data_IF_597072749697
#
_entry.id   IF_597072749697
#
_cell.length_a   1.000
_cell.length_b   1.000
_cell.length_c   1.000
_cell.angle_alpha   90.00
_cell.angle_beta   90.00
_cell.angle_gamma   90.00
#
_symmetry.space_group_name_H-M   'P 1'
#
loop_
_entity.id
_entity.type
_entity.pdbx_description
1 polymer ?
#
# COMPACT_ATOMS: atom_id res chain seq x y z
N UNK A 1 -27.33 -27.17 13.42
CA UNK A 1 -26.43 -27.12 12.67
C UNK A 1 -25.10 -26.26 13.57
N UNK A 2 -23.79 -27.43 13.32
CA UNK A 2 -22.78 -26.74 14.37
C UNK A 2 -22.41 -25.38 14.26
N UNK A 3 -22.82 -24.60 14.85
CA UNK A 3 -22.01 -23.16 14.50
C UNK A 3 -20.52 -22.74 14.54
N UNK A 4 -19.74 -23.90 15.04
CA UNK A 4 -18.12 -23.86 14.76
C UNK A 4 -17.79 -23.65 13.52
N UNK A 5 -18.81 -25.13 12.67
CA UNK A 5 -18.50 -25.14 11.25
C UNK A 5 -18.99 -24.05 9.99
N UNK A 6 -19.86 -23.68 10.32
CA UNK A 6 -20.31 -22.29 9.90
C UNK A 6 -19.70 -21.01 9.85
N UNK A 7 -19.08 -20.89 11.36
CA UNK A 7 -17.97 -19.70 11.43
C UNK A 7 -16.40 -20.55 11.00
N UNK A 8 -16.24 -21.66 10.61
CA UNK A 8 -15.19 -22.04 9.43
C UNK A 8 -15.26 -21.85 8.48
N UNK A 9 -16.22 -22.18 8.09
CA UNK A 9 -16.63 -21.88 6.57
C UNK A 9 -16.54 -19.61 6.14
N UNK A 10 -17.18 -19.44 6.88
CA UNK A 10 -16.89 -18.02 6.74
C UNK A 10 -15.85 -17.20 6.69
N UNK A 11 -14.80 -18.04 7.75
CA UNK A 11 -13.56 -17.49 7.74
C UNK A 11 -12.64 -18.12 6.51
N UNK A 12 -12.53 -19.27 6.42
CA UNK A 12 -11.93 -19.95 5.26
C UNK A 12 -12.68 -19.01 4.05
N UNK A 13 -14.44 -18.66 3.52
CA UNK A 13 -14.14 -17.81 2.45
C UNK A 13 -14.14 -16.64 2.01
N UNK A 14 -13.53 -15.96 3.67
CA UNK A 14 -13.09 -14.55 3.42
C UNK A 14 -11.53 -14.38 3.77
N UNK A 15 -10.54 -15.42 3.82
CA UNK A 15 -9.36 -15.93 3.57
C UNK A 15 -9.01 -15.97 1.92
N UNK A 16 -9.86 -16.72 1.34
CA UNK A 16 -10.06 -16.92 -0.30
C UNK A 16 -10.00 -15.49 -0.95
N UNK A 17 -11.04 -14.81 -0.42
CA UNK A 17 -11.67 -13.40 -1.11
C UNK A 17 -10.56 -12.99 -1.08
N UNK A 18 -9.69 -12.26 0.51
CA UNK A 18 -8.54 -11.79 0.36
C UNK A 18 -7.47 -12.34 -0.66
N UNK A 19 -7.47 -13.34 -0.66
CA UNK A 19 -6.04 -13.90 -1.20
C UNK A 19 -6.51 -13.35 -3.07
N UNK A 20 -7.91 -13.70 -3.12
CA UNK A 20 -7.98 -13.09 -4.52
C UNK A 20 -8.04 -11.90 -5.35
N UNK A 21 -8.37 -11.04 -4.24
CA UNK A 21 -8.24 -9.79 -4.49
C UNK A 21 -7.02 -9.03 -4.45
N UNK A 22 -5.80 -10.09 -3.61
CA UNK A 22 -4.73 -9.39 -3.36
C UNK A 22 -3.88 -9.86 -4.93
N UNK A 23 -4.12 -11.35 -5.28
CA UNK A 23 -3.33 -11.37 -6.79
C UNK A 23 -4.04 -10.44 -7.52
N UNK A 24 -5.48 -10.31 -7.90
CA UNK A 24 -5.87 -9.39 -8.78
C UNK A 24 -5.07 -7.61 -8.78
N UNK A 25 -4.87 -7.26 -7.30
CA UNK A 25 -4.28 -6.02 -7.40
C UNK A 25 -2.99 -5.75 -7.30
N UNK A 26 -1.86 -6.97 -7.25
CA UNK A 26 -0.82 -7.34 -7.53
C UNK A 26 -0.62 -6.98 -9.13
N UNK A 27 -1.34 -7.59 -9.89
CA UNK A 27 -1.21 -7.55 -11.09
C UNK A 27 -1.38 -6.62 -11.64
N UNK A 28 -2.99 -5.56 -10.99
CA UNK A 28 -3.11 -4.45 -11.65
C UNK A 28 -1.65 -3.08 -11.19
N UNK A 29 -1.49 -2.89 -9.61
CA UNK A 29 -0.25 -2.46 -9.09
C UNK A 29 0.78 -2.76 -10.18
N UNK A 30 1.59 -3.52 -11.01
CA UNK A 30 2.14 -3.94 -11.86
C UNK A 30 1.98 -3.02 -13.12
N UNK A 31 0.88 -3.55 -13.47
CA UNK A 31 0.71 -2.54 -15.01
C UNK A 31 0.83 -0.92 -14.50
N UNK A 32 0.11 -0.78 -13.56
CA UNK A 32 -0.16 1.05 -13.21
C UNK A 32 1.18 1.43 -13.24
N UNK A 33 2.42 0.77 -12.31
CA UNK A 33 3.25 0.60 -12.17
C UNK A 33 4.45 1.17 -13.31
N UNK A 34 4.29 0.76 -14.51
CA UNK A 34 4.65 1.13 -16.13
C UNK A 34 3.65 2.03 -16.25
N UNK A 35 2.02 1.93 -16.50
CA UNK A 35 1.60 3.13 -17.09
C UNK A 35 1.48 4.46 -16.81
N UNK A 36 2.22 4.40 -15.40
CA UNK A 36 2.13 5.36 -14.43
C UNK A 36 3.89 6.13 -14.63
N UNK A 37 4.44 5.71 -15.48
CA UNK A 37 6.11 5.98 -15.72
C UNK A 37 6.67 5.60 -14.38
N UNK A 38 6.39 4.85 -13.24
CA UNK A 38 7.16 5.13 -12.19
C UNK A 38 8.30 3.76 -11.96
N UNK A 39 8.46 3.08 -12.84
CA UNK A 39 9.49 2.03 -13.75
C UNK A 39 10.84 3.22 -13.93
N UNK A 40 10.52 4.19 -14.70
CA UNK A 40 11.72 5.21 -14.43
C UNK A 40 12.51 5.52 -13.54
N UNK A 41 11.91 5.23 -12.47
CA UNK A 41 12.51 5.89 -11.88
C UNK A 41 12.94 4.76 -10.42
N UNK A 42 11.93 3.37 -10.38
CA UNK A 42 12.06 2.31 -9.67
C UNK A 42 11.98 1.24 -10.92
N UNK A 43 13.06 0.75 -11.27
CA UNK A 43 12.96 -0.34 -12.35
C UNK A 43 12.24 -1.27 -12.12
N UNK A 44 12.50 -2.02 -10.88
CA UNK A 44 11.38 -3.28 -10.66
C UNK A 44 10.88 -2.94 -9.48
N UNK A 45 9.62 -3.36 -10.28
CA UNK A 45 8.34 -3.82 -9.60
C UNK A 45 8.43 -4.34 -8.11
N UNK A 46 9.49 -5.25 -7.48
CA UNK A 46 9.28 -5.58 -6.10
C UNK A 46 10.03 -4.41 -5.55
N UNK A 47 10.75 -3.77 -5.99
CA UNK A 47 11.69 -2.12 -4.86
C UNK A 47 10.60 -1.33 -4.74
N UNK A 48 9.20 -1.52 -5.12
CA UNK A 48 8.28 -0.45 -4.78
C UNK A 48 8.14 -0.58 -3.42
N UNK A 49 8.25 -1.70 -3.20
CA UNK A 49 7.87 -2.65 -1.11
C UNK A 49 9.12 -2.07 -0.25
N UNK A 50 10.29 -1.69 -0.63
CA UNK A 50 11.62 -1.05 0.14
C UNK A 50 10.51 0.41 0.48
N UNK A 51 10.38 0.91 0.10
CA UNK A 51 9.80 2.77 0.35
C UNK A 51 8.84 2.48 1.92
N UNK A 52 9.07 3.24 2.96
CA UNK A 52 8.50 2.85 3.72
C UNK A 52 6.83 3.55 3.84
N UNK A 53 6.75 4.68 3.26
CA UNK A 53 5.47 4.86 2.71
C UNK A 53 5.48 5.60 0.76
N UNK A 54 4.46 5.39 0.82
CA UNK A 54 3.74 6.51 -0.55
C UNK A 54 2.72 7.28 -0.15
N UNK A 55 3.07 8.21 -0.89
CA UNK A 55 2.09 9.78 -0.28
C UNK A 55 1.77 10.53 -2.03
N UNK A 56 0.56 10.66 -2.12
CA UNK A 56 -0.21 11.28 -3.30
C UNK A 56 -0.27 12.80 -2.83
N UNK A 57 0.59 13.77 -3.31
CA UNK A 57 0.00 15.53 -3.52
C UNK A 57 -0.95 15.66 -4.67
N UNK A 58 -1.65 16.69 -4.55
CA UNK A 58 -2.92 17.27 -5.19
C UNK A 58 -3.95 16.79 -5.35
N UNK A 59 -4.14 15.45 -4.84
CA UNK A 59 -5.50 14.29 -4.98
C UNK A 59 -5.48 13.69 -3.74
N UNK A 60 -6.59 13.85 -3.13
CA UNK A 60 -7.32 13.41 -1.76
C UNK A 60 -7.38 12.20 -1.67
N UNK A 61 -6.89 11.43 -0.86
CA UNK A 61 -7.46 9.93 -0.32
C UNK A 61 -7.65 9.56 0.81
N UNK A 62 -8.40 10.68 1.37
CA UNK A 62 -9.25 10.79 2.42
C UNK A 62 -10.86 9.97 2.46
N UNK A 63 -11.09 9.18 2.94
CA UNK A 63 -12.56 8.41 2.62
C UNK A 63 -13.76 9.21 2.75
N UNK A 64 -13.38 11.00 3.08
CA UNK A 64 -14.92 11.37 3.11
C UNK A 64 -14.83 12.13 1.46
N UNK A 65 -13.39 12.40 0.95
CA UNK A 65 -13.32 12.86 -0.12
C UNK A 65 -12.51 12.00 -1.48
N UNK A 66 -12.60 10.75 -1.30
CA UNK A 66 -11.65 10.07 -2.42
C UNK A 66 -11.70 10.28 -3.71
N UNK A 67 -10.25 11.13 -3.97
CA UNK A 67 -9.76 11.28 -5.52
C UNK A 67 -10.74 12.95 -6.11
N UNK A 68 -10.96 13.80 -5.11
CA UNK A 68 -11.20 15.35 -4.86
C UNK A 68 -9.85 16.01 -5.55
N UNK A 69 -9.85 17.05 -6.21
CA UNK A 69 -8.75 17.21 -6.73
C UNK A 69 -8.38 19.14 -5.25
N UNK A 70 -7.14 19.10 -5.33
CA UNK A 70 -6.50 20.30 -4.17
C UNK A 70 -6.34 21.31 -5.00
N UNK A 71 -6.83 22.28 -5.66
CA UNK A 71 -7.22 23.57 -6.25
C UNK A 71 -5.44 23.57 -6.40
N UNK A 72 -4.88 24.48 -7.62
CA UNK A 72 -3.42 25.21 -7.18
C UNK A 72 -2.60 24.46 -6.49
N UNK A 73 -2.51 23.13 -6.91
CA UNK A 73 -1.49 22.06 -6.07
C UNK A 73 -1.22 21.33 -7.40
N UNK A 74 -0.13 20.32 -7.31
CA UNK A 74 0.90 19.22 -8.36
C UNK A 74 0.33 17.71 -7.80
N UNK A 75 0.14 17.40 -9.21
CA UNK A 75 -0.23 15.69 -8.85
C UNK A 75 1.04 15.14 -8.91
N UNK A 76 1.85 14.39 -7.38
CA UNK A 76 2.48 14.01 -7.45
C UNK A 76 2.34 12.56 -6.62
N UNK A 77 3.53 11.24 -7.30
CA UNK A 77 3.58 10.35 -6.27
C UNK A 77 4.56 10.15 -5.77
N UNK A 78 5.21 10.43 -4.05
CA UNK A 78 6.13 10.32 -3.45
C UNK A 78 6.24 9.34 -2.75
N UNK A 79 7.68 8.62 -3.12
CA UNK A 79 7.97 7.91 -1.98
C UNK A 79 8.58 7.96 -0.59
N UNK A 80 8.69 7.21 0.22
CA UNK A 80 9.30 7.95 1.45
C UNK A 80 10.23 6.60 1.69
N UNK A 81 11.63 6.78 1.67
CA UNK A 81 12.85 5.65 2.32
C UNK A 81 13.61 5.94 3.46
N UNK A 82 13.72 4.98 4.37
CA UNK A 82 14.18 5.15 5.52
C UNK A 82 15.79 4.50 5.14
N UNK A 83 16.59 5.51 6.08
CA UNK A 83 18.34 5.35 5.60
C UNK A 83 18.76 5.05 7.67
N UNK A 84 18.81 4.06 8.30
CA UNK A 84 19.48 4.75 9.34
C UNK A 84 20.66 4.52 9.41
N UNK A 85 21.54 5.34 8.46
CA UNK A 85 22.66 5.70 8.89
C UNK A 85 22.92 7.35 8.60
N UNK A 86 21.62 7.73 8.11
CA UNK A 86 21.86 9.25 7.28
C UNK A 86 21.04 10.08 8.41
N UNK A 87 21.76 11.57 8.71
CA UNK A 87 21.53 12.11 9.58
C UNK A 87 20.21 12.51 9.65
N UNK A 88 19.03 12.88 8.35
CA UNK A 88 17.98 12.76 7.81
C UNK A 88 17.61 11.46 7.43
N UNK A 89 16.47 10.52 8.44
CA UNK A 89 16.60 9.29 8.51
C UNK A 89 15.45 9.34 7.11
N UNK A 90 14.54 10.21 7.22
CA UNK A 90 13.20 10.11 6.23
C UNK A 90 13.95 10.73 4.81
N UNK A 91 13.98 10.11 3.58
CA UNK A 91 13.66 10.65 2.51
C UNK A 91 13.00 10.67 1.96
N UNK A 92 12.43 11.96 1.15
CA UNK A 92 10.98 11.95 0.17
C UNK A 92 11.89 11.66 -1.23
N UNK A 93 11.10 10.58 -2.16
CA UNK A 93 11.50 10.55 -3.78
C UNK A 93 10.43 10.69 -4.33
N UNK A 94 10.76 11.91 -5.49
CA UNK A 94 9.49 11.64 -6.06
C UNK A 94 9.51 10.84 -7.18
N UNK A 95 8.35 9.77 -6.86
CA UNK A 95 8.60 8.72 -7.87
C UNK A 95 8.02 8.71 -9.28
N UNK A 96 6.99 10.08 -9.39
CA UNK A 96 6.59 10.67 -10.79
C UNK A 96 5.92 11.99 -10.54
N UNK A 97 5.67 12.92 -11.46
CA UNK A 97 4.95 14.44 -11.33
C UNK A 97 4.57 14.49 -12.53
N UNK A 98 2.77 14.84 -12.14
CA UNK A 98 2.24 14.69 -13.54
C UNK A 98 2.13 16.33 -13.75
N UNK A 99 2.84 17.55 -13.40
CA UNK A 99 2.27 18.79 -13.36
C UNK A 99 0.99 19.46 -12.55
N UNK A 100 0.27 20.21 -13.15
CA UNK A 100 -1.19 20.73 -12.37
C UNK A 100 -2.46 19.60 -12.19
N UNK A 101 -2.82 19.75 -11.52
CA UNK A 101 -3.76 18.36 -11.05
C UNK A 101 -5.25 18.80 -12.09
N UNK A 102 -5.54 20.22 -11.90
CA UNK A 102 -6.58 20.65 -12.96
C UNK A 102 -6.59 19.92 -14.64
N UNK A 103 -4.98 19.73 -14.48
CA UNK A 103 -4.79 19.46 -16.07
C UNK A 103 -4.58 17.90 -16.65
N UNK A 104 -5.05 17.05 -15.71
CA UNK A 104 -5.21 15.81 -15.93
C UNK A 104 -6.37 15.20 -15.90
N UNK A 105 -6.13 14.08 -16.96
CA UNK A 105 -7.54 13.68 -17.35
C UNK A 105 -8.02 12.81 -16.25
N UNK A 106 -9.96 12.68 -16.21
CA UNK A 106 -10.06 11.95 -14.98
C UNK A 106 -9.58 10.34 -15.17
N UNK A 107 -9.13 9.55 -16.57
CA UNK A 107 -9.02 8.47 -16.25
C UNK A 107 -7.62 8.89 -15.56
N UNK A 108 -6.39 9.17 -15.72
CA UNK A 108 -5.13 9.02 -15.07
C UNK A 108 -5.26 9.52 -13.50
N UNK A 109 -5.91 10.51 -13.38
CA UNK A 109 -6.41 10.77 -11.55
C UNK A 109 -7.16 9.44 -10.78
N UNK A 110 -7.83 8.42 -11.74
CA UNK A 110 -8.26 7.49 -11.00
C UNK A 110 -6.61 6.32 -10.96
N UNK A 111 -6.23 5.94 -12.37
CA UNK A 111 -5.08 5.54 -11.70
C UNK A 111 -3.76 5.77 -10.94
N UNK A 112 -3.48 6.91 -10.79
CA UNK A 112 -2.79 7.57 -9.76
C UNK A 112 -3.15 7.41 -8.41
N UNK A 113 -4.68 7.10 -8.00
CA UNK A 113 -5.85 7.04 -6.82
C UNK A 113 -5.04 5.60 -7.23
N UNK A 114 -5.76 4.68 -8.10
CA UNK A 114 -5.62 3.11 -7.54
C UNK A 114 -4.52 2.44 -7.21
N UNK A 115 -3.14 3.31 -8.14
CA UNK A 115 -1.98 2.72 -7.83
C UNK A 115 -1.95 3.19 -6.34
N UNK A 116 -1.60 4.62 -6.12
CA UNK A 116 -1.37 4.55 -4.11
C UNK A 116 -2.29 4.15 -3.57
N UNK A 117 -3.39 3.29 -3.46
CA UNK A 117 -4.36 2.31 -2.78
C UNK A 117 -3.34 1.27 -2.96
N UNK A 118 -3.38 0.52 -4.10
CA UNK A 118 -3.19 -0.53 -4.06
C UNK A 118 -2.06 -0.75 -3.77
N UNK A 119 -1.00 -0.19 -3.92
CA UNK A 119 0.60 -0.13 -3.01
C UNK A 119 0.47 -0.32 -1.05
N UNK A 120 -0.42 0.86 -0.98
CA UNK A 120 -0.72 0.83 0.62
C UNK A 120 -1.47 -0.53 0.74
N UNK A 121 -2.32 -0.93 0.14
CA UNK A 121 -3.34 -2.75 0.55
C UNK A 121 -2.05 -3.36 0.57
N UNK A 122 -1.35 -3.86 -0.31
CA UNK A 122 0.15 -4.78 -0.22
C UNK A 122 0.67 -4.53 0.92
N UNK A 123 1.13 -3.21 1.19
CA UNK A 123 2.14 -3.03 2.21
C UNK A 123 2.05 -3.48 3.57
N UNK A 124 0.53 -3.58 3.54
CA UNK A 124 -0.24 -3.50 4.68
C UNK A 124 -0.26 -4.94 5.22
N UNK A 125 -0.38 -5.77 4.02
CA UNK A 125 -0.40 -7.19 4.28
C UNK A 125 0.95 -8.14 4.50
N UNK A 126 2.28 -6.97 3.72
CA UNK A 126 3.32 -7.52 4.04
C UNK A 126 3.92 -7.44 5.06
N UNK A 127 3.22 -5.92 5.60
CA UNK A 127 3.60 -5.60 7.20
C UNK A 127 3.00 -6.42 8.36
N UNK A 128 1.61 -6.90 8.40
CA UNK A 128 0.90 -8.26 8.79
C UNK A 128 1.74 -9.33 8.80
N UNK A 129 1.93 -9.44 7.46
CA UNK A 129 2.97 -11.10 7.61
C UNK A 129 4.21 -10.79 8.53
N UNK A 130 5.10 -9.92 8.34
CA UNK A 130 6.26 -9.55 9.06
C UNK A 130 6.06 -9.95 10.50
N UNK A 131 4.78 -9.19 11.10
CA UNK A 131 4.55 -9.01 12.43
C UNK A 131 4.27 -10.57 13.22
N UNK A 132 3.22 -11.48 12.06
CA UNK A 132 2.90 -13.07 12.30
C UNK A 132 4.51 -13.79 12.77
N UNK A 133 4.92 -13.23 11.40
CA UNK A 133 6.62 -14.08 11.79
C UNK A 133 7.48 -13.52 13.10
N UNK A 134 7.36 -12.05 13.18
CA UNK A 134 8.09 -11.77 14.50
C UNK A 134 7.35 -12.64 15.83
N UNK A 135 6.10 -12.91 16.01
CA UNK A 135 5.14 -13.01 17.12
C UNK A 135 5.83 -14.67 17.25
N UNK A 136 5.58 -15.41 16.24
CA UNK A 136 5.96 -17.01 16.03
C UNK A 136 7.63 -17.05 16.83
N UNK A 137 8.39 -16.08 16.49
CA UNK A 137 9.54 -16.31 17.08
C UNK A 137 9.57 -16.03 18.68
N UNK A 138 8.88 -14.82 19.01
CA UNK A 138 8.75 -14.59 20.79
C UNK A 138 7.94 -15.91 21.23
N UNK A 139 7.54 -16.49 20.76
CA UNK A 139 6.46 -17.59 20.95
C UNK A 139 5.52 -16.82 22.08
N UNK A 140 4.92 -18.56 22.55
CA UNK A 140 3.44 -18.02 23.54
C UNK A 140 3.95 -17.28 24.94
N UNK A 141 3.26 -15.99 25.24
CA UNK A 141 3.69 -15.53 26.82
C UNK A 141 3.07 -16.08 27.45
N UNK A 142 3.36 -17.01 27.94
CA UNK A 142 3.20 -18.09 29.23
C UNK A 142 3.20 -16.80 30.77
N UNK A 143 1.51 -17.08 31.00
CA UNK A 143 1.73 -16.88 32.59
C UNK A 143 2.37 -17.01 33.68
N UNK A 144 3.62 -16.50 33.40
CA UNK A 144 4.61 -16.42 33.89
C UNK A 144 3.80 -15.42 35.31
N UNK A 145 3.34 -15.88 36.60
CA UNK A 145 3.18 -15.43 38.37
C UNK A 145 1.96 -15.81 38.19
N UNK A 146 1.50 -16.90 38.95
CA UNK A 146 1.01 -17.16 40.32
C UNK A 146 1.81 -17.83 41.01
N UNK A 147 2.82 -17.51 41.68
CA UNK A 147 3.37 -17.74 43.19
C UNK A 147 2.62 -17.87 44.08
#
# INVERSE_FOLDING_TARGET
MSSALDRLKNLTAQISSYELERKKNLKELERLHTVLGIDAKVPRFEELFDFKAINLSGISLSDEDLGSLKEGKYAQIIGIVYDKEAKVKNKNISLAYYGRVEKLSEGRKKEIVAFVLGWRFEKSFRTLEHYYRLMGRVGPVGDAEAC
#
